data_IF_121336057362
#
_entry.id   IF_121336057362
#
_cell.length_a   1.000
_cell.length_b   1.000
_cell.length_c   1.000
_cell.angle_alpha   90.00
_cell.angle_beta   90.00
_cell.angle_gamma   90.00
#
_symmetry.space_group_name_H-M   'P 1'
#
loop_
_entity.id
_entity.type
_entity.pdbx_description
1 polymer ?
#
# COMPACT_ATOMS: atom_id res chain seq x y z
N UNK A 1 -8.91 19.55 -14.48
CA UNK A 1 -9.24 18.27 -13.80
C UNK A 1 -9.21 18.00 -12.24
N UNK A 2 -10.34 18.49 -11.68
CA UNK A 2 -10.50 17.94 -10.16
C UNK A 2 -10.40 16.64 -9.68
N UNK A 3 -10.41 16.89 -8.35
CA UNK A 3 -9.63 15.29 -7.67
C UNK A 3 -10.78 13.91 -8.01
N UNK A 4 -12.12 14.17 -8.20
CA UNK A 4 -12.89 13.16 -8.29
C UNK A 4 -13.08 12.91 -9.90
N UNK A 5 -12.51 13.72 -10.92
CA UNK A 5 -12.35 13.32 -12.17
C UNK A 5 -10.89 12.16 -12.01
N UNK A 6 -9.76 12.94 -11.24
CA UNK A 6 -8.70 12.20 -11.31
C UNK A 6 -8.81 10.69 -10.96
N UNK A 7 -10.06 10.66 -9.89
CA UNK A 7 -10.05 9.24 -9.09
C UNK A 7 -10.28 8.35 -10.10
N UNK A 8 -11.29 8.90 -10.80
CA UNK A 8 -12.77 7.79 -11.97
C UNK A 8 -11.20 7.19 -13.04
N UNK A 9 -10.36 8.46 -13.15
CA UNK A 9 -9.01 8.12 -14.56
C UNK A 9 -8.37 6.74 -13.56
N UNK A 10 -8.26 6.77 -12.45
CA UNK A 10 -7.11 6.05 -11.58
C UNK A 10 -8.13 5.01 -11.84
N UNK A 11 -8.82 4.93 -11.31
CA UNK A 11 -10.04 3.62 -11.31
C UNK A 11 -10.12 2.99 -12.70
N UNK A 12 -10.25 3.20 -13.66
CA UNK A 12 -10.14 2.77 -14.82
C UNK A 12 -9.00 2.33 -15.00
N UNK A 13 -7.80 2.65 -15.00
CA UNK A 13 -6.24 2.14 -15.16
C UNK A 13 -5.96 1.17 -14.03
N UNK A 14 -6.58 1.74 -13.06
CA UNK A 14 -6.70 0.50 -11.62
C UNK A 14 -6.73 -0.91 -12.04
N UNK A 15 -8.47 -0.91 -12.18
CA UNK A 15 -9.25 -1.93 -13.25
C UNK A 15 -8.61 -2.77 -13.93
N UNK A 16 -8.07 -1.99 -14.80
CA UNK A 16 -7.34 -2.54 -16.02
C UNK A 16 -5.87 -3.27 -15.55
N UNK A 17 -5.48 -3.17 -14.68
CA UNK A 17 -4.12 -4.14 -13.79
C UNK A 17 -3.38 -3.09 -13.70
N UNK A 18 -3.46 -1.60 -13.79
CA UNK A 18 -1.85 -1.05 -13.73
C UNK A 18 -1.34 -0.90 -12.51
N UNK A 19 -0.28 -1.24 -11.95
CA UNK A 19 0.03 -1.28 -10.85
C UNK A 19 0.35 -0.10 -10.13
N UNK A 20 0.35 1.14 -10.90
CA UNK A 20 0.76 2.42 -10.45
C UNK A 20 -0.56 3.41 -10.43
N UNK A 21 -1.40 2.67 -11.08
CA UNK A 21 -3.14 3.66 -10.74
C UNK A 21 -3.14 2.88 -9.51
N UNK A 22 -3.13 2.00 -9.31
CA UNK A 22 -3.86 0.42 -8.01
C UNK A 22 -3.36 1.48 -6.62
N UNK A 23 -1.79 1.70 -7.09
CA UNK A 23 -1.11 2.54 -5.60
C UNK A 23 -1.71 4.06 -5.62
N UNK A 24 -1.80 4.53 -6.76
CA UNK A 24 -2.21 5.88 -6.10
C UNK A 24 -4.41 5.90 -5.99
N UNK A 25 -4.91 5.08 -6.24
CA UNK A 25 -6.25 4.96 -5.94
C UNK A 25 -6.15 4.58 -4.59
N UNK A 26 -5.51 3.57 -4.45
CA UNK A 26 -5.45 3.37 -2.64
C UNK A 26 -5.34 4.71 -1.97
N UNK A 27 -3.88 4.89 -2.12
CA UNK A 27 -3.74 6.74 -1.73
C UNK A 27 -5.07 7.18 -1.62
N UNK A 28 -5.68 7.76 -2.66
CA UNK A 28 -6.87 8.34 -2.05
C UNK A 28 -7.88 8.12 -1.51
N UNK A 29 -8.40 6.25 -1.64
CA UNK A 29 -9.11 5.99 -0.58
C UNK A 29 -8.37 6.13 1.12
N UNK A 30 -7.49 6.17 0.94
CA UNK A 30 -6.94 6.41 2.58
C UNK A 30 -6.72 7.56 3.04
N UNK A 31 -6.89 8.54 1.97
CA UNK A 31 -6.65 10.26 2.68
C UNK A 31 -8.12 10.66 2.47
N UNK A 32 -9.50 10.12 1.79
CA UNK A 32 -10.06 10.82 1.44
C UNK A 32 -9.90 12.11 0.22
N UNK A 33 -9.24 11.46 -0.64
CA UNK A 33 -9.09 12.14 -1.52
C UNK A 33 -9.82 12.42 -3.03
N UNK A 34 -10.24 12.77 -3.56
CA UNK A 34 -11.30 13.19 -4.31
C UNK A 34 -12.26 11.96 -4.88
N UNK A 35 -12.92 11.36 -3.39
CA UNK A 35 -13.22 10.07 -2.77
C UNK A 35 -13.60 10.02 -1.27
N UNK A 36 -14.65 9.48 -0.77
CA UNK A 36 -15.24 8.88 0.46
C UNK A 36 -14.13 8.10 0.57
N UNK A 37 -13.11 8.51 2.03
CA UNK A 37 -11.97 7.55 2.66
C UNK A 37 -12.86 6.21 3.02
N UNK A 38 -12.14 5.24 2.50
CA UNK A 38 -12.21 4.11 2.92
C UNK A 38 -11.01 3.60 3.01
N UNK A 39 -10.72 2.95 3.95
CA UNK A 39 -9.75 1.67 4.49
C UNK A 39 -9.47 0.61 4.24
N UNK A 40 -10.59 0.01 3.89
CA UNK A 40 -10.85 -1.25 3.51
C UNK A 40 -10.33 -1.53 2.06
N UNK A 41 -11.05 -0.21 0.94
CA UNK A 41 -10.44 -0.04 -0.13
C UNK A 41 -9.24 0.51 -0.84
N UNK A 42 -8.29 0.79 0.09
CA UNK A 42 -6.75 1.54 0.32
C UNK A 42 -6.33 -0.23 0.35
N UNK A 43 -6.72 -0.47 1.55
CA UNK A 43 -5.79 -2.20 1.79
C UNK A 43 -6.48 -2.79 0.40
N UNK A 44 -7.15 -2.93 0.20
CA UNK A 44 -7.96 -4.01 -1.33
C UNK A 44 -6.79 -3.31 -2.64
N UNK A 45 -6.60 -1.77 -3.21
CA UNK A 45 -5.90 -1.81 -3.99
C UNK A 45 -4.56 -1.48 -4.16
N UNK A 46 -4.08 -1.32 -2.31
CA UNK A 46 -2.81 -1.29 -1.97
C UNK A 46 -2.09 -2.77 -2.41
N UNK A 47 -2.99 -3.83 -1.98
CA UNK A 47 -2.44 -5.51 -2.19
C UNK A 47 -2.41 -5.89 -3.19
N UNK A 48 -2.83 -5.26 -4.45
CA UNK A 48 -3.16 -5.51 -5.78
C UNK A 48 -1.67 -5.27 -6.61
N UNK A 49 -1.20 -3.48 -6.12
CA UNK A 49 -0.70 -3.08 -6.72
C UNK A 49 0.86 -3.53 -5.94
N UNK A 50 0.92 -4.38 -4.89
CA UNK A 50 1.75 -5.10 -4.27
C UNK A 50 2.65 -5.98 -4.70
N UNK A 51 1.28 -7.42 -4.85
CA UNK A 51 1.27 -8.64 -5.69
C UNK A 51 1.84 -8.63 -6.83
N UNK A 52 1.50 -7.21 -7.71
CA UNK A 52 2.77 -6.88 -8.82
C UNK A 52 3.59 -6.72 -9.16
N UNK A 53 4.44 -6.95 -7.83
CA UNK A 53 6.02 -6.43 -7.26
C UNK A 53 6.41 -5.01 -7.76
N UNK A 54 5.36 -3.88 -7.40
CA UNK A 54 6.23 -2.40 -7.19
C UNK A 54 6.16 -2.21 -5.47
N UNK A 55 7.54 -1.92 -5.60
CA UNK A 55 8.49 -1.70 -3.90
C UNK A 55 8.05 -0.83 -3.32
N UNK A 56 7.10 0.27 -3.69
CA UNK A 56 6.55 1.31 -3.05
C UNK A 56 5.08 0.95 -2.79
N UNK A 57 4.38 0.04 -2.93
CA UNK A 57 3.35 -0.53 -3.00
C UNK A 57 3.48 -1.51 -1.68
N UNK A 58 4.63 -2.31 -2.46
CA UNK A 58 4.91 -3.45 -0.84
C UNK A 58 5.15 -2.72 0.19
N UNK A 59 5.90 -1.74 0.53
CA UNK A 59 6.00 -1.19 1.47
C UNK A 59 4.82 -0.20 2.03
N UNK A 60 4.32 0.18 1.73
CA UNK A 60 2.67 1.14 2.01
C UNK A 60 2.11 0.15 2.31
N UNK A 61 1.59 -1.42 1.54
CA UNK A 61 0.87 -2.35 2.15
C UNK A 61 1.42 -2.85 3.59
N UNK A 62 3.03 -3.18 3.73
CA UNK A 62 3.50 -3.74 4.66
C UNK A 62 2.85 -2.31 6.00
N UNK A 63 3.26 -1.30 5.68
CA UNK A 63 2.65 0.03 6.90
C UNK A 63 1.05 -0.35 6.63
N UNK A 64 -0.39 -0.36 5.78
CA UNK A 64 -1.30 -0.95 6.27
C UNK A 64 -1.42 -2.04 7.05
N UNK A 65 -0.50 -3.55 6.69
CA UNK A 65 -0.61 -4.01 8.01
C UNK A 65 -0.56 -3.86 9.30
N UNK A 66 0.88 -3.61 9.11
CA UNK A 66 1.11 -2.97 10.45
C UNK A 66 0.23 -2.36 11.60
N UNK A 67 -0.45 -1.13 10.84
CA UNK A 67 -1.40 -0.17 11.22
C UNK A 67 -2.55 -0.47 11.44
N UNK A 68 -2.91 -1.50 10.77
CA UNK A 68 -4.40 -2.30 10.73
C UNK A 68 -5.50 -1.11 10.12
N UNK A 69 -4.80 -0.77 8.97
CA UNK A 69 -5.38 -0.21 7.82
C UNK A 69 -6.49 -1.27 7.18
N UNK A 70 -7.84 -1.18 7.06
CA UNK A 70 -8.84 -1.87 6.67
C UNK A 70 -8.79 -3.20 6.82
N UNK A 71 -8.23 -3.37 7.90
CA UNK A 71 -7.62 -4.86 7.91
C UNK A 71 -7.18 -5.20 9.85
N UNK A 72 -7.13 -6.31 9.85
CA UNK A 72 -6.55 -6.26 11.71
C UNK A 72 -4.74 -6.37 11.18
N UNK A 73 -4.42 -5.95 11.99
CA UNK A 73 -2.95 -5.28 11.92
C UNK A 73 -2.14 -7.13 12.25
N UNK A 74 -1.53 -7.11 11.60
CA UNK A 74 -0.32 -8.46 11.08
C UNK A 74 0.82 -7.99 10.87
N UNK A 75 1.44 -7.89 12.07
CA UNK A 75 2.97 -7.52 12.29
C UNK A 75 3.90 -8.68 11.40
N UNK A 76 3.56 -9.97 11.23
CA UNK A 76 4.38 -11.09 10.55
C UNK A 76 4.26 -10.58 9.19
N UNK A 77 3.00 -10.60 8.70
CA UNK A 77 2.58 -10.30 7.07
C UNK A 77 3.25 -8.99 6.99
N UNK A 78 3.43 -8.05 7.49
CA UNK A 78 3.84 -6.36 7.47
C UNK A 78 5.29 -6.85 7.30
N UNK A 79 6.34 -7.67 8.01
CA UNK A 79 7.34 -7.96 7.97
C UNK A 79 8.00 -8.87 6.70
N UNK A 80 6.89 -9.54 5.75
CA UNK A 80 7.40 -10.22 4.56
C UNK A 80 7.30 -9.33 3.86
N UNK A 81 5.96 -8.01 3.61
CA UNK A 81 6.21 -7.24 2.64
C UNK A 81 7.26 -6.38 2.70
N UNK A 82 7.55 -5.90 3.88
CA UNK A 82 9.00 -5.25 3.90
C UNK A 82 10.01 -6.01 3.41
N UNK A 83 10.44 -7.28 3.53
CA UNK A 83 11.41 -8.13 2.59
C UNK A 83 11.23 -7.47 1.54
N UNK A 84 10.39 -8.15 0.74
CA UNK A 84 10.37 -8.20 -0.69
C UNK A 84 10.49 -6.35 -0.84
N UNK A 85 9.72 -4.83 -0.22
CA UNK A 85 10.45 -4.32 -1.06
C UNK A 85 11.69 -4.18 -0.64
N UNK A 86 12.75 -4.65 0.17
CA UNK A 86 13.95 -4.30 0.52
C UNK A 86 14.86 -4.73 -0.33
N UNK A 87 14.07 -5.73 -1.02
CA UNK A 87 14.80 -6.80 -1.29
C UNK A 87 15.10 -6.07 -3.16
N UNK A 88 14.29 -5.70 -3.09
CA UNK A 88 14.07 -4.49 -4.29
C UNK A 88 15.15 -2.94 -4.05
N UNK A 89 15.19 -2.86 -2.92
CA UNK A 89 16.44 -1.72 -2.61
C UNK A 89 15.69 -0.25 -2.46
N UNK A 90 13.93 -0.64 -1.81
CA UNK A 90 13.64 0.12 -0.89
C UNK A 90 13.81 0.92 0.35
N UNK A 91 14.68 1.96 0.56
CA UNK A 91 15.41 2.20 1.20
C UNK A 91 14.24 2.44 3.02
N UNK A 92 13.19 3.19 2.40
CA UNK A 92 11.92 2.92 4.00
C UNK A 92 11.83 1.39 4.56
N UNK A 93 11.23 0.02 3.40
CA UNK A 93 11.54 -0.69 3.82
C UNK A 93 12.46 -1.69 4.48
N UNK A 94 13.82 -1.05 4.56
CA UNK A 94 15.12 -1.33 5.21
C UNK A 94 14.57 -1.17 6.31
N UNK A 95 13.86 0.53 6.36
CA UNK A 95 14.14 1.04 8.13
C UNK A 95 13.41 0.06 8.80
N UNK A 96 11.86 -0.17 8.24
CA UNK A 96 11.54 -1.24 8.66
C UNK A 96 11.43 -1.85 9.63
N UNK A 97 12.28 -2.81 8.25
CA UNK A 97 12.65 -4.01 8.68
C UNK A 97 13.97 -4.55 10.07
N UNK A 98 14.37 -2.87 10.32
CA UNK A 98 15.42 -3.10 11.37
C UNK A 98 14.82 -2.32 12.36
N UNK A 99 13.82 -1.85 12.75
CA UNK A 99 13.13 -1.73 13.78
C UNK A 99 12.94 -2.80 14.06
N UNK A 100 12.06 -3.37 13.33
CA UNK A 100 11.02 -4.69 13.32
C UNK A 100 11.82 -5.94 14.28
N UNK A 101 12.97 -5.79 13.28
CA UNK A 101 14.46 -6.87 14.18
C UNK A 101 14.84 -6.37 15.70
N UNK A 102 15.04 -4.78 16.12
CA UNK A 102 15.51 -4.73 16.96
C UNK A 102 14.62 -4.47 17.75
N UNK A 103 13.18 -4.80 17.82
CA UNK A 103 11.82 -5.06 18.44
C UNK A 103 11.76 -6.36 19.31
N UNK A 104 12.22 -7.34 18.06
CA UNK A 104 12.19 -8.77 18.31
C UNK A 104 12.70 -9.16 19.95
N UNK A 105 11.44 -10.40 20.41
CA UNK A 105 11.95 -10.99 21.71
C UNK A 105 12.93 -12.06 21.32
#
# INVERSE_FOLDING_TARGET
MDDAEKVRLLETDAEQGEARAQRHLANRYYRGQGVVADPARAAYWMDQAAAQGLAPAQRSYGEFLEQGVGQAADADAARLWYQRAADQGDPVARKHLARLTENAP
#
